data_IF_726939322694
#
_entry.id   IF_726939322694
#
_cell.length_a   1.000
_cell.length_b   1.000
_cell.length_c   1.000
_cell.angle_alpha   90.00
_cell.angle_beta   90.00
_cell.angle_gamma   90.00
#
_symmetry.space_group_name_H-M   'P 1'
#
loop_
_entity.id
_entity.type
_entity.pdbx_description
1 polymer ?
#
# COMPACT_ATOMS: atom_id res chain seq x y z
N UNK A 1 14.55 -3.44 20.68
CA UNK A 1 15.09 -2.68 20.23
C UNK A 1 14.51 -1.27 20.67
N UNK A 2 14.89 -0.18 21.93
CA UNK A 2 13.94 0.85 22.28
C UNK A 2 14.70 2.39 21.82
N UNK A 3 14.02 3.32 22.17
CA UNK A 3 14.68 4.02 21.88
C UNK A 3 16.46 5.15 22.70
N UNK A 4 16.67 4.36 23.75
CA UNK A 4 17.46 4.67 24.02
C UNK A 4 18.52 3.93 23.51
N UNK A 5 18.84 3.04 22.22
CA UNK A 5 19.92 3.04 21.70
C UNK A 5 19.86 3.65 20.36
N UNK A 6 19.09 4.79 20.10
CA UNK A 6 19.39 5.72 19.16
C UNK A 6 19.46 7.01 19.90
N UNK A 7 20.42 7.72 19.37
CA UNK A 7 21.02 9.33 19.40
C UNK A 7 20.86 9.88 18.24
N UNK A 8 20.08 10.87 18.47
CA UNK A 8 19.74 11.83 17.49
C UNK A 8 21.57 12.74 17.52
N UNK A 9 21.52 13.24 15.98
CA UNK A 9 22.81 13.81 16.02
C UNK A 9 22.53 14.80 14.88
N UNK A 10 22.79 15.91 14.97
CA UNK A 10 22.68 17.14 14.43
C UNK A 10 24.13 17.02 13.16
N UNK A 11 23.65 16.94 11.84
CA UNK A 11 24.53 16.77 10.58
C UNK A 11 24.72 17.83 10.39
N UNK A 12 24.00 18.77 9.84
CA UNK A 12 24.59 20.42 9.28
C UNK A 12 23.20 21.33 9.64
N UNK A 13 23.16 22.13 9.98
CA UNK A 13 22.52 23.37 9.99
C UNK A 13 22.17 23.99 8.40
N UNK A 14 21.51 23.84 7.63
CA UNK A 14 20.98 24.26 6.60
C UNK A 14 20.28 25.70 6.44
N UNK A 15 20.47 26.68 5.61
CA UNK A 15 19.53 27.47 5.62
C UNK A 15 18.35 27.22 4.28
N UNK A 16 17.59 27.20 4.43
CA UNK A 16 16.41 26.74 3.04
C UNK A 16 15.10 28.14 2.78
N UNK A 17 14.95 27.82 1.78
CA UNK A 17 13.86 28.93 1.18
C UNK A 17 12.53 28.50 1.63
N UNK A 18 12.15 27.24 1.09
CA UNK A 18 11.46 26.76 1.26
C UNK A 18 11.42 24.98 1.58
N UNK A 19 10.23 24.57 1.85
CA UNK A 19 10.46 22.78 2.34
C UNK A 19 11.24 22.07 1.43
N UNK A 20 11.10 22.29 0.51
CA UNK A 20 11.48 21.88 -1.05
C UNK A 20 13.00 21.19 -1.10
N UNK A 21 13.76 22.48 -0.74
CA UNK A 21 14.84 22.99 -0.69
C UNK A 21 15.19 21.86 0.31
N UNK A 22 14.96 21.96 1.42
CA UNK A 22 15.18 20.95 2.38
C UNK A 22 14.82 19.66 2.43
N UNK A 23 13.84 18.87 1.73
CA UNK A 23 13.75 17.98 1.21
C UNK A 23 14.71 16.93 0.54
N UNK A 24 14.83 18.52 -0.71
CA UNK A 24 16.27 17.59 -1.43
C UNK A 24 17.79 17.16 -0.69
N UNK A 25 17.57 18.43 0.31
CA UNK A 25 19.01 18.05 1.21
C UNK A 25 19.03 16.76 2.41
N UNK A 26 17.54 16.50 2.67
CA UNK A 26 17.68 15.38 3.88
C UNK A 26 17.54 14.28 2.37
N UNK A 27 17.05 14.03 1.14
CA UNK A 27 17.62 12.92 0.77
C UNK A 27 19.41 12.97 -0.06
N UNK A 28 19.87 14.19 -0.03
CA UNK A 28 20.96 13.98 -0.36
C UNK A 28 21.86 13.28 0.71
N UNK A 29 21.57 13.34 2.16
CA UNK A 29 22.19 12.46 3.16
C UNK A 29 21.54 11.00 3.28
N UNK A 30 20.22 11.32 3.16
CA UNK A 30 19.79 9.44 3.02
C UNK A 30 20.53 8.65 2.36
N UNK A 31 20.76 9.32 0.52
CA UNK A 31 21.61 8.41 -0.35
C UNK A 31 23.02 8.37 -0.05
N UNK A 32 23.49 9.59 0.63
CA UNK A 32 25.04 9.31 1.43
C UNK A 32 25.21 8.55 1.99
N UNK A 33 24.52 8.77 3.27
CA UNK A 33 24.38 7.56 4.37
C UNK A 33 23.55 5.91 4.01
N UNK A 34 23.13 5.46 2.93
CA UNK A 34 22.65 4.35 2.55
C UNK A 34 21.85 3.77 3.95
N UNK A 35 21.21 4.81 4.59
CA UNK A 35 20.31 4.27 5.62
C UNK A 35 19.62 3.14 5.23
N UNK A 36 19.30 1.77 5.91
CA UNK A 36 18.27 0.84 5.68
C UNK A 36 17.18 0.90 6.31
N UNK A 37 17.26 2.05 6.82
CA UNK A 37 15.58 2.22 8.10
C UNK A 37 14.59 2.90 7.17
N UNK A 38 15.08 3.69 5.96
CA UNK A 38 14.46 4.75 5.24
C UNK A 38 13.86 4.11 4.45
N UNK A 39 12.16 4.24 4.24
CA UNK A 39 11.30 3.43 3.65
C UNK A 39 11.02 3.98 1.95
N UNK A 40 11.05 5.22 2.07
CA UNK A 40 10.73 6.39 1.17
C UNK A 40 11.59 7.26 0.88
N UNK A 41 11.68 7.83 -0.29
CA UNK A 41 12.41 8.90 -0.35
C UNK A 41 12.11 10.17 -0.43
N UNK A 42 12.63 11.37 0.45
CA UNK A 42 12.32 12.40 1.26
C UNK A 42 11.80 14.00 -0.06
N UNK A 43 12.80 13.48 -0.98
CA UNK A 43 12.53 14.30 -2.33
C UNK A 43 12.35 13.15 -3.54
N UNK A 44 11.64 13.60 -4.49
CA UNK A 44 11.38 13.14 -5.58
C UNK A 44 11.63 14.21 -7.01
N UNK A 45 11.62 14.00 -8.19
CA UNK A 45 11.79 14.65 -9.17
C UNK A 45 10.56 14.76 -10.12
N UNK A 46 9.21 14.63 -9.63
CA UNK A 46 7.98 14.46 -10.57
C UNK A 46 6.76 14.35 -9.58
N UNK A 47 6.22 13.49 -10.09
CA UNK A 47 4.58 13.80 -8.95
C UNK A 47 4.99 12.07 -8.58
N UNK A 48 3.93 12.28 -6.69
CA UNK A 48 4.22 11.03 -5.97
C UNK A 48 3.85 10.01 -7.00
N UNK A 49 2.81 9.93 -7.76
CA UNK A 49 2.59 9.16 -8.39
C UNK A 49 3.67 8.10 -9.17
N UNK A 50 4.06 8.99 -9.67
CA UNK A 50 5.47 8.79 -10.98
C UNK A 50 6.23 7.98 -10.10
N UNK A 51 6.66 8.45 -8.95
CA UNK A 51 7.66 8.00 -7.82
C UNK A 51 7.00 6.21 -7.58
N UNK A 52 5.77 6.26 -6.79
CA UNK A 52 5.05 4.76 -6.61
C UNK A 52 5.32 4.16 -7.70
N UNK A 53 5.18 4.69 -9.26
CA UNK A 53 5.29 3.50 -10.62
C UNK A 53 6.30 3.21 -10.17
N UNK A 54 7.62 4.03 -10.27
CA UNK A 54 9.09 3.52 -10.39
C UNK A 54 9.47 2.74 -9.50
N UNK A 55 9.32 2.74 -7.82
CA UNK A 55 9.53 1.89 -6.81
C UNK A 55 9.11 0.66 -7.16
N UNK A 56 7.45 0.91 -7.45
CA UNK A 56 7.21 -1.12 -7.79
C UNK A 56 7.86 -1.45 -8.80
N UNK A 57 8.78 -1.04 -10.01
CA UNK A 57 8.76 -1.11 -10.76
C UNK A 57 10.75 -2.00 -10.49
N UNK A 58 11.29 -1.25 -9.55
CA UNK A 58 12.38 -1.22 -8.82
C UNK A 58 12.32 -2.42 -8.20
N UNK A 59 11.61 -2.36 -7.33
CA UNK A 59 11.64 -3.91 -6.30
C UNK A 59 9.89 -4.56 -6.91
N UNK A 60 10.16 -4.87 -8.07
CA UNK A 60 9.13 -5.90 -8.42
C UNK A 60 9.96 -7.40 -8.08
N UNK A 61 10.85 -7.53 -8.31
CA UNK A 61 11.32 -8.76 -8.11
C UNK A 61 11.48 -9.27 -6.55
N UNK A 62 12.27 -8.07 -5.37
CA UNK A 62 11.84 -8.58 -4.45
C UNK A 62 10.60 -8.55 -3.79
N UNK A 63 9.86 -7.82 -4.08
CA UNK A 63 8.53 -8.28 -3.37
C UNK A 63 7.70 -9.50 -4.19
N UNK A 64 8.05 -10.31 -5.21
CA UNK A 64 7.65 -11.39 -5.54
C UNK A 64 8.80 -12.45 -4.80
N UNK A 65 10.09 -12.93 -4.65
CA UNK A 65 10.87 -13.58 -3.39
C UNK A 65 9.80 -13.38 -2.17
N UNK A 66 9.80 -11.69 -1.85
CA UNK A 66 9.17 -11.81 0.01
C UNK A 66 7.87 -12.85 -0.17
N UNK A 67 6.52 -12.61 -1.06
CA UNK A 67 5.77 -13.39 -1.55
C UNK A 67 5.51 -14.95 -1.73
N UNK A 68 6.68 -15.23 -2.31
CA UNK A 68 7.55 -17.04 -2.22
C UNK A 68 7.95 -17.40 -0.76
N UNK A 69 8.91 -16.12 -0.03
CA UNK A 69 9.56 -16.92 1.10
C UNK A 69 8.48 -17.17 1.67
N UNK A 70 7.23 -16.04 2.14
CA UNK A 70 5.94 -15.66 2.95
C UNK A 70 5.14 -16.83 2.70
N UNK A 71 5.09 -17.48 1.53
CA UNK A 71 3.73 -18.09 1.20
C UNK A 71 2.78 -18.76 1.93
N UNK A 72 3.37 -19.81 3.06
CA UNK A 72 2.75 -20.15 3.64
C UNK A 72 2.07 -19.63 4.76
N UNK A 73 2.90 -18.77 5.79
CA UNK A 73 2.38 -17.39 6.50
C UNK A 73 1.16 -16.99 5.52
N UNK A 74 1.10 -16.12 4.61
CA UNK A 74 0.02 -15.51 3.94
C UNK A 74 -1.16 -16.21 3.74
N UNK A 75 -1.07 -17.73 3.24
CA UNK A 75 -1.42 -18.53 3.61
C UNK A 75 -2.16 -19.03 4.37
N UNK A 76 -1.77 -18.91 5.09
CA UNK A 76 -2.45 -19.53 6.83
C UNK A 76 -3.39 -18.26 7.49
N UNK A 77 -2.36 -17.52 7.12
CA UNK A 77 -3.42 -15.85 7.79
C UNK A 77 -4.61 -15.64 6.98
N UNK A 78 -4.83 -15.40 5.49
CA UNK A 78 -6.11 -15.81 4.83
C UNK A 78 -6.75 -16.94 5.28
N UNK A 79 -6.36 -18.40 5.68
CA UNK A 79 -7.28 -19.13 5.68
C UNK A 79 -8.22 -18.83 7.33
N UNK A 80 -7.15 -18.25 8.20
CA UNK A 80 -7.84 -18.10 9.83
C UNK A 80 -8.73 -16.71 9.21
N UNK A 81 -8.66 -15.78 8.47
CA UNK A 81 -9.29 -14.55 8.32
C UNK A 81 -10.47 -15.23 7.59
N UNK A 82 -10.30 -16.00 6.97
CA UNK A 82 -11.63 -16.76 6.28
C UNK A 82 -12.65 -17.32 7.06
N UNK A 83 -12.22 -18.29 8.23
CA UNK A 83 -12.84 -18.87 9.56
C UNK A 83 -13.60 -17.60 10.68
N UNK A 84 -12.40 -17.06 10.83
CA UNK A 84 -12.75 -15.63 11.68
C UNK A 84 -14.11 -14.65 11.53
N UNK A 85 -14.05 -14.19 10.04
CA UNK A 85 -15.01 -13.63 9.03
C UNK A 85 -16.01 -14.62 8.75
N UNK A 86 -16.03 -15.43 9.10
CA UNK A 86 -16.84 -16.44 7.65
C UNK A 86 -18.40 -15.98 7.64
N UNK A 87 -18.68 -15.83 8.75
CA UNK A 87 -20.49 -15.26 9.06
C UNK A 87 -20.42 -13.86 8.32
N UNK A 88 -19.86 -13.29 8.84
CA UNK A 88 -19.54 -11.76 7.49
C UNK A 88 -19.40 -12.04 6.20
N UNK A 89 -18.48 -12.64 6.03
CA UNK A 89 -18.16 -12.98 4.17
C UNK A 89 -19.94 -13.49 3.94
N UNK A 90 -20.59 -14.67 4.35
CA UNK A 90 -21.47 -15.25 4.02
C UNK A 90 -22.88 -14.54 3.91
N UNK A 91 -22.75 -13.23 4.94
CA UNK A 91 -23.85 -12.35 5.19
C UNK A 91 -24.62 -12.10 3.71
N UNK A 92 -25.96 -12.22 3.28
CA UNK A 92 -26.67 -11.81 2.22
C UNK A 92 -26.46 -9.95 2.12
N UNK A 93 -26.23 -9.49 0.78
CA UNK A 93 -26.42 -8.41 0.22
C UNK A 93 -27.22 -8.21 -0.56
N UNK A 94 -28.43 -7.46 -0.30
CA UNK A 94 -29.44 -6.86 -1.84
C UNK A 94 -28.81 -5.71 -2.21
N UNK A 95 -28.66 -5.73 -3.55
CA UNK A 95 -28.44 -4.51 -4.17
C UNK A 95 -29.63 -3.96 -4.61
N UNK A 96 -29.67 -2.76 -5.19
CA UNK A 96 -30.63 -2.07 -5.65
C UNK A 96 -31.09 -2.46 -6.90
N UNK A 97 -30.50 -3.32 -7.59
CA UNK A 97 -30.46 -3.94 -9.12
C UNK A 97 -31.43 -4.77 -8.98
N UNK A 98 -31.86 -5.44 -7.44
CA UNK A 98 -32.90 -6.28 -7.13
C UNK A 98 -32.27 -7.16 -7.43
N UNK A 99 -30.92 -7.76 -6.89
CA UNK A 99 -29.85 -8.79 -6.81
C UNK A 99 -29.38 -8.98 -5.44
N UNK A 100 -29.53 -10.66 -4.76
CA UNK A 100 -29.21 -10.56 -3.69
C UNK A 100 -28.29 -11.80 -4.05
N UNK A 101 -26.71 -11.22 -3.43
CA UNK A 101 -25.72 -11.96 -3.13
C UNK A 101 -24.99 -12.20 -2.15
N UNK A 102 -23.77 -12.32 -1.77
CA UNK A 102 -22.77 -12.43 -0.53
C UNK A 102 -22.58 -11.09 -0.47
N UNK A 103 -21.59 -10.68 0.76
CA UNK A 103 -20.70 -9.42 0.75
C UNK A 103 -19.29 -10.28 -0.02
N UNK A 104 -18.83 -11.68 -0.08
CA UNK A 104 -17.92 -11.97 -0.39
C UNK A 104 -18.08 -11.57 -2.15
N UNK A 105 -19.04 -12.02 -2.65
CA UNK A 105 -19.46 -11.15 -4.11
C UNK A 105 -19.95 -10.37 -4.65
N UNK A 106 -20.42 -9.35 -3.65
CA UNK A 106 -20.41 -7.84 -3.77
C UNK A 106 -19.81 -7.28 -4.86
N UNK A 107 -18.39 -7.55 -4.76
CA UNK A 107 -17.48 -7.02 -5.87
C UNK A 107 -17.57 -7.19 -7.44
N UNK A 108 -17.59 -8.59 -7.42
CA UNK A 108 -18.15 -9.49 -8.91
C UNK A 108 -19.43 -9.15 -9.39
N UNK A 109 -20.40 -9.08 -8.30
CA UNK A 109 -21.86 -8.63 -8.43
C UNK A 109 -21.89 -7.36 -9.37
N UNK A 110 -21.18 -6.36 -8.39
CA UNK A 110 -21.02 -4.78 -9.50
C UNK A 110 -20.40 -4.82 -11.01
N UNK A 111 -19.79 -6.02 -11.37
CA UNK A 111 -19.12 -6.14 -12.82
C UNK A 111 -19.82 -7.41 -13.35
N UNK A 112 -21.34 -7.64 -12.96
CA UNK A 112 -22.10 -8.47 -13.96
C UNK A 112 -22.63 -7.37 -14.75
N UNK A 113 -22.94 -7.68 -15.88
CA UNK A 113 -23.76 -7.13 -17.12
C UNK A 113 -25.27 -6.73 -16.49
N UNK A 114 -26.24 -7.42 -15.73
CA UNK A 114 -27.03 -7.13 -14.89
C UNK A 114 -27.14 -5.43 -14.18
N UNK A 115 -25.90 -5.59 -12.96
CA UNK A 115 -25.68 -4.50 -12.61
C UNK A 115 -25.27 -3.31 -13.53
N UNK A 116 -24.38 -3.24 -14.28
CA UNK A 116 -24.04 -2.70 -15.47
C UNK A 116 -25.42 -2.13 -16.23
N UNK A 117 -25.41 -2.95 -16.58
CA UNK A 117 -27.06 -2.65 -17.27
C UNK A 117 -28.25 -1.59 -16.51
N UNK A 118 -28.45 -1.86 -15.18
CA UNK A 118 -29.21 -0.69 -14.40
C UNK A 118 -28.32 0.02 -14.31
N UNK A 119 -27.40 0.35 -14.03
CA UNK A 119 -26.71 1.59 -13.53
C UNK A 119 -26.72 2.22 -14.78
N UNK A 120 -26.57 2.27 -15.94
CA UNK A 120 -26.79 2.98 -17.36
C UNK A 120 -28.15 3.06 -17.65
N UNK A 121 -29.05 2.58 -16.90
CA UNK A 121 -30.42 2.98 -17.10
C UNK A 121 -31.48 3.72 -16.30
N UNK A 122 -30.64 4.40 -15.09
CA UNK A 122 -30.59 5.34 -14.29
C UNK A 122 -29.87 6.50 -14.61
#
# INVERSE_FOLDING_TARGET
GGWENWKMIEIEEFACENGRQAQKREQYYMDLFKSNSNSIKSFFEGTQKEYFKQYNIENKEQKKQYRLDNKEHIQEKQAQYRLDHKEQLLQKFTCECGSTTTISDKTKHYKTKKHLDFVSSI
#
